data_IF_262538303407
#
_entry.id   IF_262538303407
#
_cell.length_a   1.000
_cell.length_b   1.000
_cell.length_c   1.000
_cell.angle_alpha   90.00
_cell.angle_beta   90.00
_cell.angle_gamma   90.00
#
_symmetry.space_group_name_H-M   'P 1'
#
loop_
_entity.id
_entity.type
_entity.pdbx_description
1 polymer ?
#
# COMPACT_ATOMS: atom_id res chain seq x y z
N UNK A 1 17.27 -17.91 27.79
CA UNK A 1 16.89 -16.22 27.78
C UNK A 1 16.04 -15.50 27.33
N UNK A 2 14.94 -14.81 27.68
CA UNK A 2 13.80 -13.89 27.39
C UNK A 2 14.02 -12.79 27.93
N UNK A 3 14.40 -11.28 27.40
CA UNK A 3 14.16 -10.25 27.75
C UNK A 3 13.18 -9.71 27.49
N UNK A 4 12.34 -9.27 28.33
CA UNK A 4 11.38 -7.96 28.11
C UNK A 4 11.50 -6.55 28.07
N UNK A 5 11.20 -6.06 27.20
CA UNK A 5 12.31 -4.75 27.25
C UNK A 5 10.43 -3.71 26.86
N UNK A 6 10.43 -2.82 27.79
CA UNK A 6 9.16 -1.71 28.02
C UNK A 6 10.18 -0.31 27.69
N UNK A 7 9.31 -0.16 26.11
CA UNK A 7 9.68 1.34 25.86
C UNK A 7 8.93 2.20 26.45
N UNK A 8 9.06 3.65 26.85
CA UNK A 8 8.03 4.92 27.10
C UNK A 8 8.85 6.04 26.36
N UNK A 9 8.05 5.96 24.61
CA UNK A 9 8.61 6.85 24.04
C UNK A 9 8.24 8.33 24.58
N UNK A 10 8.83 9.02 23.66
CA UNK A 10 8.91 10.50 24.01
C UNK A 10 7.84 11.39 23.00
N UNK A 11 7.03 12.38 23.14
CA UNK A 11 6.54 12.88 22.28
C UNK A 11 6.60 12.77 20.76
N UNK A 12 7.84 12.99 20.37
CA UNK A 12 8.31 13.32 19.49
C UNK A 12 8.26 11.81 18.37
N UNK A 13 9.26 10.94 19.46
CA UNK A 13 8.98 9.56 18.99
C UNK A 13 7.83 8.88 18.99
N UNK A 14 6.58 9.37 19.70
CA UNK A 14 5.48 8.89 19.21
C UNK A 14 4.85 9.36 17.68
N UNK A 15 4.82 10.65 17.63
CA UNK A 15 4.37 11.34 16.52
C UNK A 15 5.19 10.56 15.14
N UNK A 16 6.30 10.12 15.29
CA UNK A 16 7.32 9.83 14.25
C UNK A 16 6.48 8.11 13.86
N UNK A 17 6.37 7.16 15.15
CA UNK A 17 5.47 6.04 15.21
C UNK A 17 4.20 5.88 14.42
N UNK A 18 3.63 7.24 14.67
CA UNK A 18 2.29 7.33 14.28
C UNK A 18 2.12 8.03 13.01
N UNK A 19 3.01 8.76 12.25
CA UNK A 19 3.42 8.77 11.12
C UNK A 19 3.56 7.47 9.93
N UNK A 20 4.22 6.30 10.52
CA UNK A 20 5.20 5.88 10.27
C UNK A 20 4.06 4.44 9.95
N UNK A 21 2.99 4.37 11.34
CA UNK A 21 1.48 3.19 10.52
C UNK A 21 0.78 3.75 9.91
N UNK A 22 0.86 5.15 9.69
CA UNK A 22 -0.40 5.62 8.53
C UNK A 22 0.26 5.57 7.14
N UNK A 23 1.68 5.91 7.35
CA UNK A 23 2.06 5.11 5.77
C UNK A 23 1.69 3.62 5.46
N UNK A 24 2.29 2.91 6.61
CA UNK A 24 2.08 1.67 6.53
C UNK A 24 0.74 1.02 5.55
N UNK A 25 -0.19 1.69 6.90
CA UNK A 25 -1.59 1.35 6.54
C UNK A 25 -2.48 2.13 5.29
N UNK A 26 -1.81 3.12 4.49
CA UNK A 26 -2.14 3.87 3.44
C UNK A 26 -1.12 2.62 2.45
N UNK A 27 -0.47 2.64 2.46
CA UNK A 27 0.44 1.70 1.52
C UNK A 27 -0.17 0.21 1.42
N UNK A 28 -0.42 -0.41 2.28
CA UNK A 28 -1.62 -1.42 2.55
C UNK A 28 -2.48 -1.31 1.32
N UNK A 29 -3.53 -0.57 2.58
CA UNK A 29 -4.55 -0.21 1.25
C UNK A 29 -4.38 -0.05 0.50
N UNK A 30 -3.58 0.27 -0.38
CA UNK A 30 -3.35 0.78 -2.21
C UNK A 30 -3.10 -0.42 -3.16
N UNK A 31 -1.85 -1.31 -2.28
CA UNK A 31 -1.62 -2.77 -2.88
C UNK A 31 -3.07 -3.60 -2.70
N UNK A 32 -3.64 -3.75 -1.22
CA UNK A 32 -4.51 -4.43 -1.16
C UNK A 32 -5.90 -3.66 -2.48
N UNK A 33 -6.29 -2.77 -2.83
CA UNK A 33 -6.56 -2.50 -3.89
C UNK A 33 -6.46 -2.41 -5.19
N UNK A 34 -5.48 -2.10 -5.43
CA UNK A 34 -4.47 -2.87 -7.01
C UNK A 34 -5.00 -4.08 -6.75
N UNK A 35 -4.95 -5.32 -6.01
CA UNK A 35 -5.58 -6.52 -5.96
C UNK A 35 -6.43 -7.01 -5.98
N UNK A 36 -7.42 -6.45 -5.54
CA UNK A 36 -8.97 -6.38 -5.58
C UNK A 36 -9.16 -6.51 -7.14
N UNK A 37 -8.96 -5.14 -7.62
CA UNK A 37 -9.14 -4.69 -8.77
C UNK A 37 -9.01 -5.68 -10.19
N UNK A 38 -7.61 -6.34 -9.78
CA UNK A 38 -7.25 -7.24 -10.92
C UNK A 38 -8.12 -8.22 -10.62
N UNK A 39 -7.98 -8.52 -9.63
CA UNK A 39 -9.25 -9.93 -9.05
C UNK A 39 -10.64 -9.70 -9.96
N UNK A 40 -10.92 -8.76 -9.43
CA UNK A 40 -12.52 -7.97 -10.06
C UNK A 40 -12.47 -8.27 -11.65
N UNK A 41 -11.58 -7.64 -12.29
CA UNK A 41 -11.72 -7.51 -13.89
C UNK A 41 -11.48 -8.88 -14.23
N UNK A 42 -10.81 -10.14 -13.36
CA UNK A 42 -11.30 -11.39 -14.95
C UNK A 42 -11.97 -12.48 -13.65
N UNK A 43 -12.60 -11.87 -12.63
CA UNK A 43 -13.77 -12.46 -12.13
C UNK A 43 -14.80 -12.75 -12.81
N UNK A 44 -14.96 -13.81 -13.88
CA UNK A 44 -16.28 -13.53 -14.76
C UNK A 44 -16.99 -14.82 -13.79
N UNK A 45 -18.46 -14.88 -13.30
CA UNK A 45 -19.10 -16.29 -13.17
C UNK A 45 -18.81 -17.45 -14.47
N UNK A 46 -19.02 -18.44 -14.30
CA UNK A 46 -18.55 -20.18 -15.32
C UNK A 46 -20.20 -19.83 -16.00
N UNK A 47 -21.35 -19.39 -15.52
CA UNK A 47 -22.83 -20.01 -15.80
C UNK A 47 -23.42 -18.79 -16.66
N UNK A 48 -22.27 -17.94 -16.38
CA UNK A 48 -23.36 -16.08 -17.41
C UNK A 48 -21.96 -15.19 -17.22
N UNK A 49 -22.38 -14.58 -18.04
CA UNK A 49 -21.50 -13.34 -18.55
C UNK A 49 -22.66 -11.98 -17.79
N UNK A 50 -22.09 -10.95 -17.63
CA UNK A 50 -21.96 -9.90 -16.92
C UNK A 50 -23.01 -9.09 -18.11
N UNK A 51 -24.09 -8.85 -18.74
CA UNK A 51 -24.83 -7.80 -19.32
C UNK A 51 -24.76 -6.03 -19.40
N UNK A 52 -24.61 -5.79 -17.91
CA UNK A 52 -25.11 -4.83 -17.46
C UNK A 52 -24.12 -3.71 -17.20
N UNK A 53 -22.55 -4.74 -16.29
CA UNK A 53 -21.20 -4.04 -16.23
C UNK A 53 -19.81 -5.13 -15.78
N UNK A 54 -19.25 -4.83 -16.38
CA UNK A 54 -17.84 -5.74 -15.97
C UNK A 54 -16.60 -4.74 -15.97
N UNK A 55 -15.70 -5.19 -14.54
CA UNK A 55 -15.07 -3.94 -14.27
C UNK A 55 -13.78 -4.07 -15.68
N UNK A 56 -13.80 -2.55 -16.40
CA UNK A 56 -13.21 -2.52 -17.43
C UNK A 56 -11.57 -2.07 -17.03
N UNK A 57 -10.57 -3.08 -17.51
CA UNK A 57 -9.05 -3.13 -16.87
C UNK A 57 -8.66 -3.69 -18.08
N UNK A 58 -7.22 -2.88 -18.79
CA UNK A 58 -6.71 -3.35 -19.78
C UNK A 58 -6.24 -4.86 -19.74
N UNK A 59 -6.39 -5.75 -20.82
CA UNK A 59 -5.81 -7.23 -20.24
C UNK A 59 -4.25 -7.42 -20.65
N UNK A 60 -3.76 -6.51 -20.95
CA UNK A 60 -2.01 -6.53 -20.81
C UNK A 60 -1.65 -6.17 -19.52
N UNK A 61 -2.23 -5.51 -18.26
CA UNK A 61 -1.91 -5.74 -17.31
C UNK A 61 -1.62 -6.62 -16.43
N UNK A 62 -0.11 -6.93 -16.02
CA UNK A 62 0.23 -8.47 -15.00
C UNK A 62 -0.19 -8.24 -13.86
N UNK A 63 -0.43 -9.76 -13.01
CA UNK A 63 -0.77 -9.37 -11.65
C UNK A 63 -0.41 -8.72 -11.25
N UNK A 64 -0.29 -8.04 -10.18
CA UNK A 64 0.05 -6.93 -9.10
C UNK A 64 0.52 -7.65 -7.79
N UNK A 65 1.73 -8.76 -8.05
CA UNK A 65 2.54 -9.45 -7.12
C UNK A 65 3.37 -8.58 -6.06
N UNK A 66 3.92 -9.45 -5.35
CA UNK A 66 4.75 -8.84 -4.56
C UNK A 66 5.60 -7.94 -5.41
N UNK A 67 6.72 -8.48 -6.46
CA UNK A 67 8.22 -7.86 -6.97
C UNK A 67 7.82 -5.96 -7.37
N UNK A 68 6.07 -6.31 -8.20
CA UNK A 68 5.43 -5.09 -8.76
C UNK A 68 5.49 -4.05 -7.95
N UNK A 69 4.21 -4.57 -6.95
CA UNK A 69 4.26 -3.78 -6.04
C UNK A 69 5.26 -2.63 -5.41
N UNK A 70 6.68 -4.16 -4.63
CA UNK A 70 7.14 -3.65 -4.32
C UNK A 70 8.85 -2.66 -5.21
N UNK A 71 8.04 -2.42 -6.64
CA UNK A 71 8.97 -1.30 -7.60
C UNK A 71 7.88 -0.11 -7.62
N UNK A 72 6.86 -0.53 -7.39
CA UNK A 72 6.11 0.75 -7.63
C UNK A 72 6.53 1.91 -6.32
N UNK A 73 6.50 1.54 -4.54
CA UNK A 73 6.91 2.11 -3.63
C UNK A 73 8.08 2.93 -4.11
N UNK A 74 8.92 2.87 -5.01
CA UNK A 74 10.27 3.86 -4.85
C UNK A 74 9.86 4.66 -6.01
N UNK A 75 8.84 4.98 -6.28
CA UNK A 75 8.13 5.80 -7.73
C UNK A 75 7.62 6.61 -6.62
N UNK A 76 6.98 5.85 -5.78
CA UNK A 76 5.59 6.50 -5.27
C UNK A 76 6.53 7.14 -4.21
N UNK A 77 7.68 7.19 -3.85
CA UNK A 77 8.42 7.61 -2.83
C UNK A 77 9.21 9.19 -3.33
N UNK A 78 8.97 9.02 -4.93
CA UNK A 78 9.50 9.86 -5.62
C UNK A 78 8.38 11.18 -6.24
N UNK A 79 7.90 10.51 -6.11
CA UNK A 79 6.43 11.21 -6.59
C UNK A 79 5.59 11.97 -5.49
N UNK A 80 5.51 11.49 -4.26
CA UNK A 80 5.01 11.94 -3.25
C UNK A 80 6.14 12.68 -2.63
N UNK A 81 6.21 14.11 -2.80
CA UNK A 81 7.32 14.59 -2.19
C UNK A 81 7.08 14.56 -0.53
N UNK A 82 7.24 13.66 0.26
CA UNK A 82 6.98 13.41 1.37
C UNK A 82 8.08 14.15 2.43
N UNK A 83 9.07 14.73 1.66
CA UNK A 83 9.83 15.71 2.37
C UNK A 83 9.50 16.71 2.58
N UNK A 84 8.81 17.45 3.09
CA UNK A 84 8.23 19.10 3.51
C UNK A 84 8.03 18.91 4.59
N UNK A 85 8.42 17.71 6.07
CA UNK A 85 8.43 17.66 7.48
C UNK A 85 9.14 16.64 8.15
N UNK A 86 10.42 16.50 7.66
CA UNK A 86 11.04 16.60 8.87
C UNK A 86 11.93 17.30 9.15
N UNK A 87 12.24 17.66 10.64
CA UNK A 87 12.88 18.79 10.63
C UNK A 87 14.59 18.05 10.63
N UNK A 88 15.08 18.93 9.35
CA UNK A 88 16.53 18.27 9.40
C UNK A 88 17.12 18.95 10.78
N UNK A 89 17.24 17.82 11.49
CA UNK A 89 18.71 18.02 13.29
C UNK A 89 19.52 18.38 12.88
N UNK A 90 20.02 19.68 13.19
CA UNK A 90 21.48 19.94 12.75
C UNK A 90 22.63 19.11 12.97
#
# INVERSE_FOLDING_TARGET
MNYTYRIYPDTAQQELMLSWLETCRRLYNRCLGDLKDWMNSRKCAVDRCSLNREYIMSPDIPFPGYRSQKRQLTQWKTSSSLSERLPRSM
#
